data_IF_998569767425
#
_entry.id   IF_998569767425
#
_cell.length_a   1.000
_cell.length_b   1.000
_cell.length_c   1.000
_cell.angle_alpha   90.00
_cell.angle_beta   90.00
_cell.angle_gamma   90.00
#
_symmetry.space_group_name_H-M   'P 1'
#
loop_
_entity.id
_entity.type
_entity.pdbx_description
1 polymer ?
#
# COMPACT_ATOMS: atom_id res chain seq x y z
N UNK A 1 -9.94 -11.56 -8.30
CA UNK A 1 -9.33 -9.93 -8.39
C UNK A 1 -9.46 -10.01 -6.86
N UNK A 2 -7.97 -9.89 -6.90
CA UNK A 2 -7.44 -10.15 -5.28
C UNK A 2 -7.72 -8.03 -4.94
N UNK A 3 -8.39 -8.27 -3.33
CA UNK A 3 -8.27 -6.78 -2.81
C UNK A 3 -7.35 -6.82 -2.01
N UNK A 4 -6.72 -5.53 -1.73
CA UNK A 4 -5.60 -5.69 -1.13
C UNK A 4 -5.21 -4.54 -0.07
N UNK A 5 -5.72 -3.94 0.92
CA UNK A 5 -5.47 -2.81 1.87
C UNK A 5 -4.69 -2.96 2.84
N UNK A 6 -3.85 -1.91 2.51
CA UNK A 6 -2.45 -1.50 3.66
C UNK A 6 -2.91 -0.67 4.60
N UNK A 7 -2.03 -0.66 5.69
CA UNK A 7 -2.42 0.03 6.72
C UNK A 7 -0.79 0.63 7.54
N UNK A 8 -0.88 1.79 6.93
CA UNK A 8 0.95 2.72 7.07
C UNK A 8 1.09 2.45 6.08
N UNK A 9 1.76 4.00 5.69
CA UNK A 9 1.98 4.66 4.42
C UNK A 9 3.37 5.01 4.56
N UNK A 10 4.22 4.67 5.39
CA UNK A 10 5.97 4.78 5.69
C UNK A 10 6.45 3.52 4.92
N UNK A 11 8.10 3.57 5.09
CA UNK A 11 8.90 2.77 3.83
C UNK A 11 8.27 1.70 3.67
N UNK A 12 7.78 0.58 4.53
CA UNK A 12 7.38 -0.39 4.23
C UNK A 12 5.91 -0.99 3.44
N UNK A 13 5.20 0.59 4.03
CA UNK A 13 3.70 -0.09 3.37
C UNK A 13 3.52 0.50 1.78
N UNK A 14 4.48 1.53 1.35
CA UNK A 14 4.75 1.76 0.21
C UNK A 14 5.26 1.13 -0.95
N UNK A 15 7.00 -0.09 -0.09
CA UNK A 15 6.94 -0.75 -0.81
C UNK A 15 5.95 -2.27 -0.94
N UNK A 16 5.33 -2.76 0.15
CA UNK A 16 4.45 -3.80 -0.55
C UNK A 16 3.28 -3.48 -1.08
N UNK A 17 2.81 -2.03 -1.38
CA UNK A 17 1.91 -1.15 -2.22
C UNK A 17 2.79 -1.83 -4.16
N UNK A 18 3.86 -1.24 -4.20
CA UNK A 18 4.19 -1.12 -4.94
C UNK A 18 4.84 -2.78 -5.55
N UNK A 19 4.70 -3.71 -4.69
CA UNK A 19 5.14 -5.24 -5.18
C UNK A 19 4.13 -5.98 -5.78
N UNK A 20 2.91 -5.67 -4.90
CA UNK A 20 1.46 -6.09 -4.99
C UNK A 20 1.04 -5.60 -6.46
N UNK A 21 1.26 -4.00 -6.96
CA UNK A 21 0.92 -4.29 -8.32
C UNK A 21 2.25 -5.14 -9.50
N UNK A 22 3.05 -4.98 -8.80
CA UNK A 22 3.96 -5.85 -10.32
C UNK A 22 3.42 -7.24 -10.51
N UNK A 23 2.55 -7.83 -9.00
CA UNK A 23 2.29 -9.48 -9.43
C UNK A 23 0.96 -9.45 -9.89
N UNK A 24 0.70 -8.42 -9.42
CA UNK A 24 -1.18 -8.87 -9.97
C UNK A 24 -1.49 -7.32 -10.43
N UNK A 25 -1.55 -7.03 -11.56
CA UNK A 25 -2.07 -5.29 -12.28
C UNK A 25 -3.80 -5.51 -12.26
N UNK A 26 -4.39 -6.51 -12.29
CA UNK A 26 -5.51 -6.68 -11.72
C UNK A 26 -5.97 -6.49 -10.25
N UNK A 27 -5.53 -6.08 -9.27
CA UNK A 27 -5.66 -5.93 -8.04
C UNK A 27 -6.10 -4.91 -7.57
N UNK A 28 -7.01 -4.95 -7.13
CA UNK A 28 -7.44 -3.64 -6.23
C UNK A 28 -6.44 -3.08 -4.61
N UNK A 29 -5.65 -2.60 -4.57
CA UNK A 29 -4.88 -1.67 -3.51
C UNK A 29 -5.23 -0.19 -3.04
N UNK A 30 -5.98 -0.77 -1.65
CA UNK A 30 -6.07 0.62 -1.29
C UNK A 30 -5.48 0.51 -0.27
N UNK A 31 -4.65 2.02 -0.27
CA UNK A 31 -3.32 2.38 1.03
C UNK A 31 -4.02 3.60 1.95
N UNK A 32 -3.63 2.91 3.13
CA UNK A 32 -4.37 4.16 4.05
C UNK A 32 -2.97 4.02 4.80
N UNK A 33 -3.19 5.32 5.43
CA UNK A 33 -1.84 6.08 6.42
C UNK A 33 -2.50 7.35 7.10
N UNK A 34 -2.21 7.82 7.95
CA UNK A 34 -2.14 9.04 8.81
C UNK A 34 -0.82 9.82 8.67
N UNK A 35 -1.59 10.55 8.36
CA UNK A 35 -0.27 11.86 7.83
C UNK A 35 -0.08 12.37 9.70
N UNK A 36 1.46 12.21 10.56
CA UNK A 36 1.18 12.32 11.55
C UNK A 36 2.24 13.16 11.38
N UNK A 37 2.60 14.37 11.69
CA UNK A 37 3.37 15.33 11.45
C UNK A 37 4.41 15.34 12.97
N UNK A 38 5.63 13.95 12.31
CA UNK A 38 6.55 13.87 13.13
C UNK A 38 8.02 13.32 12.59
N UNK A 39 8.04 14.53 12.04
CA UNK A 39 9.24 14.99 11.31
C UNK A 39 9.25 16.79 11.02
#
# INVERSE_FOLDING_TARGET
MPKIVIIGGVAGGASAAARARRLSETAEINCYYKHLKVF
#
